data_IF_753448077247
#
_entry.id   IF_753448077247
#
_cell.length_a   1.000
_cell.length_b   1.000
_cell.length_c   1.000
_cell.angle_alpha   90.00
_cell.angle_beta   90.00
_cell.angle_gamma   90.00
#
_symmetry.space_group_name_H-M   'P 1'
#
loop_
_entity.id
_entity.type
_entity.pdbx_description
1 polymer ?
#
# COMPACT_ATOMS: atom_id res chain seq x y z
N UNK A 1 -5.80 36.36 -27.22
CA UNK A 1 -6.16 35.15 -27.18
C UNK A 1 -5.75 34.31 -25.43
N UNK A 2 -6.73 34.73 -24.61
CA UNK A 2 -5.82 34.16 -23.19
C UNK A 2 -6.01 32.91 -22.60
N UNK A 3 -5.56 31.46 -22.54
CA UNK A 3 -5.30 30.51 -22.36
C UNK A 3 -5.78 30.43 -20.99
N UNK A 4 -6.91 30.09 -20.70
CA UNK A 4 -7.44 30.19 -18.93
C UNK A 4 -7.27 28.35 -18.62
N UNK A 5 -6.09 27.92 -18.80
CA UNK A 5 -5.89 26.39 -18.28
C UNK A 5 -6.73 26.24 -17.05
N UNK A 6 -7.82 25.63 -17.23
CA UNK A 6 -8.85 25.27 -16.02
C UNK A 6 -7.66 23.82 -15.39
N UNK A 7 -7.09 24.31 -14.36
CA UNK A 7 -7.04 22.80 -13.21
C UNK A 7 -7.75 22.33 -12.92
N UNK A 8 -8.48 20.98 -13.16
CA UNK A 8 -9.65 20.94 -12.39
C UNK A 8 -9.22 20.74 -11.06
N UNK A 9 -9.93 21.15 -10.16
CA UNK A 9 -9.76 20.55 -8.78
C UNK A 9 -9.54 19.43 -8.11
N UNK A 10 -8.33 19.25 -7.75
CA UNK A 10 -8.00 18.09 -7.07
C UNK A 10 -8.79 16.82 -6.72
N UNK A 11 -10.07 17.39 -5.70
CA UNK A 11 -11.27 17.05 -5.23
C UNK A 11 -11.74 16.56 -6.19
N UNK A 12 -12.10 16.88 -7.33
CA UNK A 12 -12.98 16.58 -8.27
C UNK A 12 -12.83 15.50 -9.22
N UNK A 13 -11.29 14.66 -8.95
CA UNK A 13 -10.56 14.03 -9.72
C UNK A 13 -10.23 12.83 -9.01
N UNK A 14 -11.02 13.19 -7.33
CA UNK A 14 -10.50 12.31 -6.31
C UNK A 14 -12.06 11.37 -5.96
N UNK A 15 -13.33 12.31 -6.38
CA UNK A 15 -14.38 11.64 -6.38
C UNK A 15 -14.61 11.08 -7.24
N UNK A 16 -14.09 10.72 -8.48
CA UNK A 16 -14.09 9.84 -10.31
C UNK A 16 -13.43 8.93 -9.85
N UNK A 17 -12.75 9.15 -8.93
CA UNK A 17 -11.65 7.93 -8.71
C UNK A 17 -12.08 6.90 -7.67
N UNK A 18 -12.76 7.57 -6.53
CA UNK A 18 -13.62 6.91 -5.61
C UNK A 18 -14.29 5.73 -6.34
N UNK A 19 -15.54 6.67 -7.27
CA UNK A 19 -16.46 5.66 -8.16
C UNK A 19 -16.15 4.76 -8.83
N UNK A 20 -15.35 4.87 -9.70
CA UNK A 20 -14.37 3.85 -10.55
C UNK A 20 -14.30 2.90 -9.42
N UNK A 21 -13.58 3.26 -8.35
CA UNK A 21 -13.14 2.16 -7.74
C UNK A 21 -13.80 1.34 -7.29
N UNK A 22 -15.33 1.67 -7.08
CA UNK A 22 -16.13 1.04 -6.34
C UNK A 22 -16.40 -0.20 -7.43
N UNK A 23 -17.00 0.64 -8.79
CA UNK A 23 -17.19 -0.38 -9.89
C UNK A 23 -16.23 -1.26 -9.88
N UNK A 24 -14.73 -0.74 -10.13
CA UNK A 24 -14.06 -2.26 -10.36
C UNK A 24 -13.78 -3.41 -9.19
N UNK A 25 -14.02 -2.74 -7.65
CA UNK A 25 -14.37 -3.65 -7.25
C UNK A 25 -15.45 -4.86 -6.60
N UNK A 26 -16.50 -4.12 -7.19
CA UNK A 26 -18.04 -5.07 -7.34
C UNK A 26 -17.42 -5.77 -8.39
N UNK A 27 -16.84 -5.82 -9.78
CA UNK A 27 -16.60 -6.56 -10.96
C UNK A 27 -15.38 -7.70 -10.24
N UNK A 28 -14.52 -7.20 -9.53
CA UNK A 28 -13.59 -8.38 -8.71
C UNK A 28 -14.43 -8.82 -7.77
N UNK A 29 -15.09 -8.59 -7.31
CA UNK A 29 -16.06 -9.62 -6.44
C UNK A 29 -16.74 -10.80 -7.20
N UNK A 30 -17.45 -10.03 -8.35
CA UNK A 30 -18.25 -10.75 -9.26
C UNK A 30 -17.70 -11.92 -9.86
N UNK A 31 -16.20 -11.56 -10.30
CA UNK A 31 -15.16 -12.52 -11.28
C UNK A 31 -14.60 -13.51 -9.79
N UNK A 32 -14.54 -13.47 -8.68
CA UNK A 32 -14.17 -14.10 -7.32
C UNK A 32 -14.82 -14.09 -6.28
N UNK A 33 -15.93 -14.95 -6.76
CA UNK A 33 -16.94 -14.52 -5.23
C UNK A 33 -16.35 -15.89 -3.83
N UNK A 34 -15.32 -16.63 -4.51
CA UNK A 34 -14.44 -17.24 -3.01
C UNK A 34 -13.39 -15.86 -2.92
N UNK A 35 -12.76 -14.53 -3.26
CA UNK A 35 -11.78 -14.42 -2.63
C UNK A 35 -12.31 -13.64 -1.32
N UNK A 36 -11.20 -13.42 -0.33
CA UNK A 36 -11.61 -12.54 0.93
C UNK A 36 -11.76 -11.27 0.60
N UNK A 37 -11.58 -10.68 -0.41
CA UNK A 37 -11.98 -9.25 -0.59
C UNK A 37 -13.72 -8.89 -0.97
N UNK A 38 -14.18 -10.21 -1.70
CA UNK A 38 -16.05 -10.24 -1.78
C UNK A 38 -16.46 -10.09 -0.66
N UNK A 39 -15.81 -10.96 0.16
CA UNK A 39 -16.45 -11.89 1.46
C UNK A 39 -16.25 -11.08 2.71
N UNK A 40 -15.29 -9.78 2.66
CA UNK A 40 -14.84 -9.33 4.00
C UNK A 40 -14.73 -7.39 3.40
N UNK A 41 -15.18 -7.43 2.01
CA UNK A 41 -15.24 -6.12 1.54
C UNK A 41 -14.40 -4.84 2.38
N UNK A 42 -13.13 -5.42 1.68
CA UNK A 42 -12.24 -4.46 2.77
C UNK A 42 -12.57 -2.55 2.42
N UNK A 43 -12.35 -1.29 3.25
CA UNK A 43 -12.53 -0.53 3.05
C UNK A 43 -11.10 0.32 2.28
N UNK A 44 -11.21 0.41 0.91
CA UNK A 44 -10.73 1.21 0.03
C UNK A 44 -10.35 2.99 -0.03
N UNK A 45 -9.66 3.31 0.03
CA UNK A 45 -8.77 4.53 0.24
C UNK A 45 -7.43 4.87 -1.00
N UNK A 46 -7.63 5.86 -1.20
CA UNK A 46 -6.16 6.34 -1.86
C UNK A 46 -5.62 7.36 -1.11
N UNK A 47 -4.51 7.15 -1.08
CA UNK A 47 -3.77 7.94 -0.43
C UNK A 47 -1.98 8.33 -0.95
N UNK A 48 -2.01 9.76 -1.31
CA UNK A 48 -0.56 9.81 -2.72
C UNK A 48 -0.48 9.23 -3.38
N UNK A 49 -1.99 8.86 -4.53
CA UNK A 49 -1.74 8.44 -6.06
C UNK A 49 -2.05 6.48 -5.88
N UNK A 50 -1.85 6.20 -4.58
CA UNK A 50 -1.79 4.79 -4.09
C UNK A 50 -3.66 3.97 -3.69
N UNK A 51 -3.72 2.96 -4.08
CA UNK A 51 -5.02 2.66 -3.61
C UNK A 51 -4.58 1.49 -2.71
N UNK A 52 -5.24 1.76 -1.38
CA UNK A 52 -5.19 1.10 -0.37
C UNK A 52 -6.26 0.51 0.33
N UNK A 53 -6.37 -0.63 0.02
CA UNK A 53 -7.63 -2.02 0.82
C UNK A 53 -7.16 -2.04 1.95
N UNK A 54 -7.94 -1.50 3.20
CA UNK A 54 -7.94 -1.87 4.70
C UNK A 54 -9.07 -3.01 4.95
N UNK A 55 -9.04 -3.92 5.57
CA UNK A 55 -9.78 -4.89 6.44
C UNK A 55 -9.41 -4.63 8.24
N UNK A 56 -9.87 -4.06 8.85
CA UNK A 56 -9.49 -4.16 10.38
C UNK A 56 -9.98 -2.92 11.00
N UNK A 57 -9.60 -2.74 12.83
CA UNK A 57 -9.61 -2.09 13.14
C UNK A 57 -7.95 -0.88 12.90
N UNK A 58 -6.93 -0.92 12.55
CA UNK A 58 -6.21 -0.32 12.09
C UNK A 58 -5.49 -1.59 11.12
N UNK A 59 -4.52 -0.33 10.22
CA UNK A 59 -3.32 -0.90 9.50
C UNK A 59 -2.53 -1.77 10.37
N UNK A 60 -1.77 -1.52 11.56
CA UNK A 60 -1.15 -2.39 11.49
C UNK A 60 -1.72 -3.72 12.75
N UNK A 61 -2.85 -3.66 12.67
CA UNK A 61 -3.77 -5.03 13.77
C UNK A 61 -4.53 -5.71 12.78
N UNK A 62 -5.21 -4.56 10.93
CA UNK A 62 -5.35 -5.39 9.96
C UNK A 62 -4.81 -5.76 9.41
N UNK A 63 -5.39 -6.30 8.46
CA UNK A 63 -4.65 -6.70 6.83
C UNK A 63 -4.68 -5.43 5.51
N UNK A 64 -3.76 -4.98 5.00
CA UNK A 64 -3.55 -3.81 4.18
C UNK A 64 -3.21 -4.22 2.76
N UNK A 65 -3.57 -4.46 1.34
CA UNK A 65 -3.20 -4.41 0.77
C UNK A 65 -2.85 -2.97 -0.01
N UNK A 66 -1.98 -2.64 -1.07
CA UNK A 66 -1.30 -1.38 -1.35
C UNK A 66 -1.49 -1.66 -2.91
N UNK A 67 -2.01 -1.41 -3.41
CA UNK A 67 -1.24 -1.06 -5.13
C UNK A 67 -1.77 0.53 -6.15
N UNK A 68 -1.00 0.16 -7.00
CA UNK A 68 -0.91 1.32 -8.45
C UNK A 68 -2.67 1.45 -8.35
N UNK A 69 -3.33 0.36 -8.89
CA UNK A 69 -4.69 0.51 -8.81
C UNK A 69 -5.46 -0.43 -7.91
N UNK A 70 -6.92 -0.53 -8.13
CA UNK A 70 -7.77 -0.95 -7.47
C UNK A 70 -7.93 -2.63 -7.20
N UNK A 71 -7.33 -2.85 -8.21
CA UNK A 71 -7.44 -4.86 -8.36
C UNK A 71 -5.73 -4.91 -7.91
N UNK A 72 -4.78 -4.17 -7.99
CA UNK A 72 -3.64 -4.50 -8.03
C UNK A 72 -3.58 -4.26 -6.26
N UNK A 73 -4.16 -3.12 -5.36
CA UNK A 73 -4.66 -3.19 -4.01
C UNK A 73 -5.55 -4.56 -3.44
N UNK A 74 -6.60 -5.01 -4.17
CA UNK A 74 -7.35 -6.21 -3.82
C UNK A 74 -6.53 -7.15 -3.94
N UNK A 75 -5.94 -7.63 -5.00
CA UNK A 75 -4.61 -8.89 -5.00
C UNK A 75 -3.98 -9.02 -3.75
N UNK A 76 -3.35 -7.67 -4.05
CA UNK A 76 -2.13 -7.76 -2.37
C UNK A 76 -2.65 -7.94 -1.26
N UNK A 77 -3.91 -7.42 -0.88
CA UNK A 77 -4.78 -7.68 0.14
C UNK A 77 -5.08 -9.29 0.31
N UNK A 78 -5.73 -9.93 -1.13
CA UNK A 78 -5.83 -11.18 -0.80
C UNK A 78 -4.24 -12.09 -0.38
N UNK A 79 -3.71 -11.69 -0.92
CA UNK A 79 -2.39 -12.43 -0.85
C UNK A 79 -1.56 -12.33 0.46
N UNK A 80 -2.02 -11.15 0.92
CA UNK A 80 -1.34 -11.38 2.64
C UNK A 80 -2.48 -12.02 3.63
N UNK A 81 -4.15 -11.42 3.52
CA UNK A 81 -5.09 -11.87 3.94
C UNK A 81 -4.57 -13.87 4.01
N UNK A 82 -4.50 -14.52 2.91
CA UNK A 82 -4.36 -15.86 2.98
C UNK A 82 -2.90 -15.76 3.40
N UNK A 83 -1.96 -15.12 3.73
CA UNK A 83 -0.42 -15.25 3.95
C UNK A 83 -0.11 -15.11 5.38
N UNK A 84 -1.33 -14.19 5.79
CA UNK A 84 -1.71 -14.17 7.71
C UNK A 84 -2.34 -14.54 8.40
N UNK A 85 -3.27 -15.67 7.58
CA UNK A 85 -4.32 -17.16 8.14
C UNK A 85 -2.77 -18.64 8.66
N UNK A 86 -2.11 -18.09 8.19
CA UNK A 86 -0.38 -18.42 8.93
C UNK A 86 -0.30 -17.62 9.90
N UNK A 87 0.10 -18.18 11.34
CA UNK A 87 1.03 -17.12 12.33
C UNK A 87 1.71 -16.20 11.65
N UNK A 88 1.55 -14.91 11.73
CA UNK A 88 2.55 -13.93 10.85
C UNK A 88 4.13 -13.77 12.41
N UNK A 89 4.45 -14.94 12.20
CA UNK A 89 6.17 -14.81 12.45
C UNK A 89 6.82 -13.00 11.50
N UNK A 90 6.71 -12.30 12.56
CA UNK A 90 7.46 -11.03 12.59
C UNK A 90 7.68 -10.20 11.46
N UNK A 91 6.77 -10.14 10.57
CA UNK A 91 7.12 -9.22 9.37
C UNK A 91 6.95 -7.28 9.87
N UNK A 92 7.71 -7.19 11.23
CA UNK A 92 8.45 -5.90 11.41
C UNK A 92 9.07 -4.92 10.03
N UNK A 93 8.54 -4.05 9.58
CA UNK A 93 9.49 -3.51 8.87
C UNK A 93 10.95 -3.34 9.38
N UNK A 94 11.81 -4.03 9.46
CA UNK A 94 13.22 -3.24 9.74
C UNK A 94 13.50 -2.59 8.98
N UNK A 95 13.70 -1.13 9.74
CA UNK A 95 14.05 -0.39 8.93
C UNK A 95 15.77 -1.14 8.71
N UNK A 96 16.59 -0.46 7.57
CA UNK A 96 17.89 -1.01 7.76
C UNK A 96 17.86 0.42 8.33
N UNK A 97 18.67 0.04 9.96
CA UNK A 97 19.27 0.61 10.87
C UNK A 97 20.79 1.09 9.65
N UNK A 98 21.10 1.82 9.01
CA UNK A 98 22.38 2.23 8.40
C UNK A 98 23.03 1.80 8.51
N UNK A 99 24.28 0.33 8.46
CA UNK A 99 25.16 0.40 8.75
C UNK A 99 26.22 1.36 7.82
N UNK A 100 26.88 2.35 8.72
CA UNK A 100 27.28 3.53 8.20
C UNK A 100 28.56 3.22 9.19
N UNK A 101 29.22 2.34 8.18
CA UNK A 101 30.79 2.11 8.59
C UNK A 101 31.59 3.50 8.59
N UNK A 102 32.07 3.82 9.83
CA UNK A 102 33.14 4.78 9.99
C UNK A 102 34.61 3.64 10.44
N UNK A 103 35.09 3.35 9.87
CA UNK A 103 36.64 2.92 9.89
C UNK A 103 37.69 4.41 9.82
N UNK A 104 37.92 4.10 11.48
CA UNK A 104 38.92 4.73 11.92
C UNK A 104 39.76 4.07 11.43
N UNK A 105 40.72 4.41 10.59
CA UNK A 105 42.56 3.33 10.24
C UNK A 105 43.08 3.82 11.62
N UNK A 106 42.98 2.63 12.48
CA UNK A 106 44.69 2.80 13.20
C UNK A 106 45.82 2.57 12.41
N UNK A 107 46.59 4.11 12.18
CA UNK A 107 48.06 4.12 11.89
C UNK A 107 48.94 3.57 12.96
N UNK A 108 49.90 3.09 12.15
CA UNK A 108 51.04 2.30 13.02
C UNK A 108 51.85 3.53 13.14
N UNK A 109 52.19 3.32 14.71
CA UNK A 109 53.61 4.46 15.19
C UNK A 109 54.91 4.09 14.18
N UNK A 110 55.54 5.55 13.59
CA UNK A 110 57.16 5.28 13.58
C UNK A 110 57.55 6.43 14.35
N UNK A 111 58.44 6.52 15.34
CA UNK A 111 59.09 6.39 16.44
C UNK A 111 60.36 6.48 15.95
N UNK A 112 61.56 7.40 15.97
CA UNK A 112 62.91 7.56 15.67
C UNK A 112 63.59 6.99 16.48
#
# INVERSE_FOLDING_TARGET
MKRNTRIPSVNARLVDQTAAAIEIMQHYCEVHPGSPAAVRRPRLYIRSGLWVALLGPSVEEGVVGIGSTVEAALRAFDVQYLAGLRPPDEIRPRRPRSSSKKSAASCPNFDA
#
